data_IF_259916662917
#
_entry.id   IF_259916662917
#
_cell.length_a   1.000
_cell.length_b   1.000
_cell.length_c   1.000
_cell.angle_alpha   90.00
_cell.angle_beta   90.00
_cell.angle_gamma   90.00
#
_symmetry.space_group_name_H-M   'P 1'
#
loop_
_entity.id
_entity.type
_entity.pdbx_description
1 polymer ?
#
# COMPACT_ATOMS: atom_id res chain seq x y z
N UNK A 1 20.73 -5.17 5.39
CA UNK A 1 20.81 -4.01 4.33
C UNK A 1 19.57 -4.01 3.39
N UNK A 2 18.74 -2.11 3.92
CA UNK A 2 17.57 -2.55 2.87
C UNK A 2 17.89 -1.75 1.66
N UNK A 3 16.97 -2.40 0.53
CA UNK A 3 16.98 -1.43 -1.12
C UNK A 3 15.95 -0.14 -0.82
N UNK A 4 16.83 0.84 -1.35
CA UNK A 4 16.40 2.12 -1.93
C UNK A 4 16.31 2.65 -3.25
N UNK A 5 15.39 2.54 -3.56
CA UNK A 5 14.81 3.43 -5.04
C UNK A 5 15.65 4.61 -5.10
N UNK A 6 15.78 4.93 -6.19
CA UNK A 6 16.07 6.79 -6.34
C UNK A 6 15.69 6.81 -8.11
N UNK A 7 15.49 7.89 -8.20
CA UNK A 7 15.12 8.87 -10.06
C UNK A 7 15.88 9.79 -9.69
N UNK A 8 15.87 9.77 -11.42
CA UNK A 8 16.67 11.23 -11.73
C UNK A 8 15.50 12.46 -11.37
N UNK A 9 16.53 13.28 -11.64
CA UNK A 9 15.76 14.63 -10.95
C UNK A 9 15.84 15.50 -12.55
N UNK A 10 16.55 15.50 -13.13
CA UNK A 10 16.82 16.60 -14.59
C UNK A 10 16.04 15.68 -15.94
N UNK A 11 16.25 14.84 -15.88
CA UNK A 11 15.91 14.11 -17.65
C UNK A 11 16.04 12.73 -17.27
N UNK A 12 15.20 11.97 -18.14
CA UNK A 12 14.88 10.41 -18.03
C UNK A 12 16.49 9.74 -18.14
N UNK A 13 17.17 8.77 -17.41
CA UNK A 13 18.12 8.27 -17.39
C UNK A 13 17.77 7.09 -18.93
N UNK A 14 18.52 6.50 -19.90
CA UNK A 14 18.50 5.84 -20.42
C UNK A 14 19.03 4.35 -19.99
N UNK A 15 19.98 4.24 -18.95
CA UNK A 15 20.75 3.65 -18.56
C UNK A 15 20.00 2.91 -17.20
N UNK A 16 19.00 3.42 -16.43
CA UNK A 16 18.44 2.82 -15.57
C UNK A 16 17.19 2.81 -15.84
N UNK A 17 16.91 3.12 -17.38
CA UNK A 17 15.31 3.31 -17.43
C UNK A 17 14.20 4.32 -16.37
N UNK A 18 14.81 5.58 -15.77
CA UNK A 18 14.15 6.15 -14.94
C UNK A 18 14.28 5.58 -13.43
N UNK A 19 14.77 4.26 -13.02
CA UNK A 19 14.90 4.18 -11.65
C UNK A 19 16.22 3.36 -11.24
N UNK A 20 16.82 3.09 -9.94
CA UNK A 20 17.55 2.85 -10.00
C UNK A 20 17.64 1.86 -8.48
N UNK A 21 17.59 0.78 -8.01
CA UNK A 21 17.98 0.32 -6.73
C UNK A 21 19.14 0.17 -6.33
N UNK A 22 19.19 0.58 -5.04
CA UNK A 22 20.57 0.87 -4.42
C UNK A 22 20.37 -0.25 -2.72
N UNK A 23 21.38 -1.35 -2.68
CA UNK A 23 21.64 -1.78 -1.20
C UNK A 23 22.26 -0.61 -0.21
N UNK A 24 21.35 -0.54 0.75
CA UNK A 24 22.05 1.05 1.20
C UNK A 24 22.10 0.71 2.95
N UNK A 25 23.08 0.90 3.75
CA UNK A 25 22.41 1.29 5.70
C UNK A 25 22.06 2.29 5.62
N UNK A 26 20.96 1.48 6.67
CA UNK A 26 19.76 2.56 6.98
C UNK A 26 20.33 3.66 7.81
N UNK A 27 21.40 4.08 8.41
CA UNK A 27 22.26 5.38 9.09
C UNK A 27 23.23 5.57 7.81
N UNK A 28 22.95 5.73 6.42
CA UNK A 28 23.90 6.06 4.96
C UNK A 28 22.99 7.06 4.73
N UNK A 29 23.49 8.69 4.14
CA UNK A 29 22.86 9.30 3.87
C UNK A 29 22.42 8.95 2.24
N UNK A 30 21.20 9.86 2.05
CA UNK A 30 20.79 9.46 0.60
C UNK A 30 21.75 9.89 -0.41
N UNK A 31 21.89 9.20 -1.49
CA UNK A 31 22.32 9.68 -2.50
C UNK A 31 22.19 10.50 -2.98
N UNK A 32 23.59 11.25 -3.73
CA UNK A 32 22.79 12.52 -4.44
C UNK A 32 22.76 12.08 -5.97
N UNK A 33 23.69 11.39 -6.19
CA UNK A 33 24.07 11.16 -7.51
C UNK A 33 24.16 9.43 -7.94
N UNK A 34 23.65 9.02 -9.07
CA UNK A 34 23.36 8.09 -9.42
C UNK A 34 24.60 6.86 -9.61
N UNK A 35 24.93 5.76 -8.98
CA UNK A 35 26.47 5.26 -8.98
C UNK A 35 26.36 4.42 -10.16
N UNK A 36 25.70 4.15 -11.02
CA UNK A 36 25.89 3.93 -12.79
C UNK A 36 26.16 4.85 -13.58
N UNK A 37 25.09 6.11 -13.59
CA UNK A 37 25.39 7.41 -14.58
C UNK A 37 25.55 8.90 -14.20
N UNK A 38 25.74 8.63 -13.13
CA UNK A 38 26.34 9.68 -12.77
C UNK A 38 25.20 10.99 -12.75
N UNK A 39 23.78 10.71 -12.88
CA UNK A 39 23.03 11.93 -12.88
C UNK A 39 22.35 12.24 -11.31
N UNK A 40 22.29 13.02 -11.63
CA UNK A 40 21.13 13.80 -9.82
C UNK A 40 20.03 12.94 -9.85
N UNK A 41 20.35 12.62 -8.53
CA UNK A 41 18.78 11.53 -8.23
C UNK A 41 18.51 12.32 -6.71
N UNK A 42 17.26 11.90 -6.62
CA UNK A 42 16.43 12.15 -5.39
C UNK A 42 15.79 10.17 -4.93
N UNK A 43 15.54 10.11 -3.92
CA UNK A 43 15.50 8.74 -3.40
C UNK A 43 13.70 8.81 -3.17
N UNK A 44 12.85 7.70 -3.21
CA UNK A 44 11.68 7.43 -3.85
C UNK A 44 11.24 6.23 -2.80
N UNK A 45 10.37 6.48 -2.45
CA UNK A 45 8.98 5.26 -2.11
C UNK A 45 9.30 4.23 -2.87
N UNK A 46 9.68 3.05 -2.58
CA UNK A 46 9.48 1.83 -3.76
C UNK A 46 8.17 1.53 -3.79
N UNK A 47 7.91 0.94 -5.37
CA UNK A 47 6.77 0.29 -5.75
C UNK A 47 6.20 -1.01 -4.71
N UNK A 48 5.36 -1.18 -3.68
CA UNK A 48 4.99 -2.31 -3.24
C UNK A 48 3.92 -3.17 -4.23
N UNK A 49 3.77 -4.09 -4.94
CA UNK A 49 2.91 -5.31 -5.56
C UNK A 49 2.68 -6.35 -4.73
N UNK A 50 1.24 -5.97 -4.23
CA UNK A 50 0.71 -7.23 -2.74
C UNK A 50 0.12 -8.34 -3.60
N UNK A 51 -0.13 -9.36 -3.83
CA UNK A 51 -0.55 -9.94 -4.54
C UNK A 51 -1.43 -10.95 -3.41
N UNK A 52 -2.29 -11.32 -3.25
CA UNK A 52 -3.07 -12.31 -2.03
C UNK A 52 -3.77 -13.54 -2.92
N UNK A 53 -2.51 -14.60 -2.86
CA UNK A 53 -3.33 -15.91 -3.21
C UNK A 53 -3.80 -16.65 -2.59
N UNK A 54 -4.84 -16.44 -1.48
CA UNK A 54 -5.34 -17.65 -0.30
C UNK A 54 -6.67 -16.35 -0.11
N UNK A 55 -7.73 -17.34 -0.86
CA UNK A 55 -8.83 -17.24 -0.48
C UNK A 55 -9.36 -16.87 0.77
N UNK A 56 -9.96 -15.47 1.45
CA UNK A 56 -10.48 -15.64 2.97
C UNK A 56 -10.80 -16.82 3.58
N UNK A 57 -10.85 -17.34 4.70
CA UNK A 57 -11.70 -18.21 5.01
C UNK A 57 -12.22 -17.47 6.62
N UNK A 58 -13.51 -17.69 6.53
CA UNK A 58 -14.81 -16.91 7.40
C UNK A 58 -14.53 -17.21 8.84
N UNK A 59 -14.09 -19.10 8.83
CA UNK A 59 -14.31 -18.95 10.16
C UNK A 59 -12.82 -19.18 10.63
N UNK A 60 -11.54 -18.98 10.14
CA UNK A 60 -10.44 -18.97 10.62
C UNK A 60 -10.03 -17.02 11.07
N UNK A 61 -10.78 -16.25 10.28
CA UNK A 61 -11.12 -14.90 10.53
C UNK A 61 -11.57 -14.71 11.98
N UNK A 62 -12.75 -15.27 11.97
CA UNK A 62 -13.46 -15.35 13.21
C UNK A 62 -12.98 -15.30 14.37
N UNK A 63 -12.23 -16.75 14.56
CA UNK A 63 -11.21 -17.17 15.27
C UNK A 63 -10.24 -16.49 16.06
N UNK A 64 -9.53 -15.68 15.03
CA UNK A 64 -8.83 -14.56 15.09
C UNK A 64 -9.20 -13.08 15.56
N UNK A 65 -10.58 -12.94 15.90
CA UNK A 65 -10.95 -11.86 16.62
C UNK A 65 -11.86 -11.07 15.01
N UNK A 66 -11.50 -11.51 13.64
CA UNK A 66 -12.03 -10.57 12.55
C UNK A 66 -13.39 -10.80 12.35
N UNK A 67 -13.93 -9.78 11.83
CA UNK A 67 -15.52 -9.41 11.09
C UNK A 67 -15.39 -9.94 9.51
N UNK A 68 -16.05 -10.84 9.27
CA UNK A 68 -15.90 -10.99 7.80
C UNK A 68 -17.72 -10.37 7.24
N UNK A 69 -17.36 -9.49 6.29
CA UNK A 69 -18.52 -9.37 5.78
C UNK A 69 -18.75 -9.70 3.80
N UNK A 70 -19.72 -9.74 3.67
CA UNK A 70 -19.77 -10.34 1.94
C UNK A 70 -21.21 -8.78 1.58
N UNK A 71 -20.17 -8.49 0.18
CA UNK A 71 -21.49 -7.56 -0.33
C UNK A 71 -22.39 -8.26 -1.07
N UNK A 72 -24.01 -7.56 -0.51
CA UNK A 72 -24.94 -7.95 -1.34
C UNK A 72 -25.66 -6.86 -2.11
N UNK A 73 -25.23 -5.52 -2.48
CA UNK A 73 -25.86 -4.85 -3.19
C UNK A 73 -25.08 -3.70 -3.04
N UNK A 74 -25.27 -2.37 -4.09
CA UNK A 74 -24.44 -1.05 -3.57
C UNK A 74 -24.70 -1.12 -1.96
N UNK A 75 -23.69 -0.68 -1.32
CA UNK A 75 -23.93 0.35 -0.24
C UNK A 75 -24.38 -0.72 0.95
N UNK A 76 -25.20 -2.26 1.19
CA UNK A 76 -25.17 -3.60 1.50
C UNK A 76 -24.49 -4.43 1.77
N UNK A 77 -24.72 -4.68 3.08
CA UNK A 77 -23.33 -5.82 3.34
C UNK A 77 -23.63 -7.01 4.19
N UNK A 78 -23.71 -8.34 4.26
CA UNK A 78 -24.28 -9.29 5.26
C UNK A 78 -23.13 -9.79 5.88
N UNK A 79 -23.28 -10.30 6.96
CA UNK A 79 -22.47 -10.47 7.89
C UNK A 79 -22.17 -12.13 7.52
N UNK A 80 -20.94 -12.99 7.58
CA UNK A 80 -20.87 -13.82 7.05
C UNK A 80 -20.41 -14.89 8.29
N UNK A 81 -19.37 -13.99 9.43
CA UNK A 81 -18.75 -14.96 10.13
C UNK A 81 -18.10 -13.46 11.25
N UNK A 82 -17.55 -14.43 12.17
CA UNK A 82 -17.00 -13.64 13.76
C UNK A 82 -17.80 -12.57 14.66
N UNK A 83 -16.94 -11.93 15.91
CA UNK A 83 -17.49 -10.94 16.53
C UNK A 83 -17.58 -9.96 15.59
N UNK A 84 -19.27 -9.12 16.62
CA UNK A 84 -19.37 -8.07 15.99
C UNK A 84 -20.80 -8.16 17.13
N UNK A 85 -20.64 -6.98 17.94
CA UNK A 85 -22.09 -6.35 18.54
C UNK A 85 -22.53 -5.83 17.35
N UNK A 86 -23.58 -5.38 17.83
CA UNK A 86 -24.62 -5.12 16.83
C UNK A 86 -25.05 -3.58 16.55
N UNK A 87 -23.96 -2.77 17.41
CA UNK A 87 -23.60 -1.64 17.77
C UNK A 87 -22.74 -1.44 16.68
N UNK A 88 -22.05 -1.72 16.27
CA UNK A 88 -20.84 -1.89 15.03
C UNK A 88 -21.38 -1.68 13.98
N UNK A 89 -21.53 -0.41 12.96
CA UNK A 89 -22.00 -0.12 11.82
C UNK A 89 -21.43 -0.80 10.33
N UNK A 90 -22.30 -1.39 9.79
CA UNK A 90 -21.89 -2.10 8.37
C UNK A 90 -20.66 -1.66 7.58
N UNK A 91 -20.07 -1.92 6.87
CA UNK A 91 -18.75 -1.38 5.95
C UNK A 91 -19.63 -0.64 5.02
N UNK A 92 -19.00 0.88 4.67
CA UNK A 92 -19.86 1.25 3.08
C UNK A 92 -18.96 1.03 2.28
N UNK A 93 -19.76 1.21 1.08
CA UNK A 93 -18.47 1.00 -0.08
C UNK A 93 -17.09 1.76 -0.18
N UNK A 94 -16.40 1.21 -0.97
CA UNK A 94 -15.26 2.20 -1.16
C UNK A 94 -15.23 3.64 -2.03
N UNK A 95 -14.89 4.22 -1.75
CA UNK A 95 -14.94 5.95 -2.75
C UNK A 95 -14.43 5.15 -3.90
N UNK A 96 -15.26 5.43 -5.37
CA UNK A 96 -14.80 4.75 -6.78
C UNK A 96 -13.36 5.67 -7.10
N UNK A 97 -13.03 6.38 -6.81
CA UNK A 97 -11.54 7.15 -7.01
C UNK A 97 -10.34 7.05 -6.52
N UNK A 98 -10.78 5.93 -5.75
CA UNK A 98 -9.61 5.51 -4.70
C UNK A 98 -8.86 6.82 -4.07
N UNK A 99 -9.42 8.05 -3.93
CA UNK A 99 -8.96 8.95 -3.09
C UNK A 99 -9.54 9.33 -2.17
N UNK A 100 -9.15 9.21 -0.89
CA UNK A 100 -10.00 9.14 0.53
C UNK A 100 -9.40 11.24 0.76
N UNK A 101 -10.49 11.42 0.98
CA UNK A 101 -10.79 12.87 1.61
C UNK A 101 -10.21 12.90 3.24
N UNK A 102 -9.29 12.96 3.26
CA UNK A 102 -8.48 13.54 4.41
C UNK A 102 -8.97 14.33 5.66
N UNK A 103 -9.69 15.06 5.34
CA UNK A 103 -10.53 16.09 5.62
C UNK A 103 -11.63 15.51 6.07
N UNK A 104 -11.69 13.85 6.30
CA UNK A 104 -13.12 13.74 6.93
C UNK A 104 -12.77 12.41 7.85
N UNK A 105 -11.12 12.73 7.98
CA UNK A 105 -11.58 11.83 9.32
C UNK A 105 -11.29 12.46 10.44
N UNK A 106 -11.66 13.15 11.18
CA UNK A 106 -12.30 13.84 12.70
C UNK A 106 -13.89 13.71 12.79
N UNK A 107 -13.99 12.67 13.41
CA UNK A 107 -14.63 12.12 14.80
C UNK A 107 -13.82 10.99 15.24
#
# INVERSE_FOLDING_TARGET
>A
MPIYEYEPLDRDCLMCSGRVEVIQGISDPPLVYCPYCGLRVKRVISKASIAVSKKVDPEKAAERGFSTFRRVGKGAWEKVAGPGDSDSPPPTDAPKDGVIDVSQLDD
#
